data_IF_458110525486
#
_entry.id   IF_458110525486
#
_cell.length_a   1.000
_cell.length_b   1.000
_cell.length_c   1.000
_cell.angle_alpha   90.00
_cell.angle_beta   90.00
_cell.angle_gamma   90.00
#
_symmetry.space_group_name_H-M   'P 1'
#
loop_
_entity.id
_entity.type
_entity.pdbx_description
1 polymer ?
#
# COMPACT_ATOMS: atom_id res chain seq x y z
N UNK A 1 -1.22 4.57 -5.78
CA UNK A 1 -1.03 5.05 -6.96
C UNK A 1 -1.66 6.61 -6.89
N UNK A 2 -0.70 7.67 -7.22
CA UNK A 2 -1.10 9.04 -7.41
C UNK A 2 -0.77 9.92 -8.56
N UNK A 3 -0.50 11.24 -8.68
CA UNK A 3 -0.51 12.00 -9.43
C UNK A 3 0.70 12.48 -8.64
N UNK A 4 1.86 12.65 -9.62
CA UNK A 4 3.01 13.05 -8.94
C UNK A 4 3.15 15.02 -8.40
N UNK A 5 1.93 15.47 -8.46
CA UNK A 5 1.39 16.90 -7.82
C UNK A 5 0.90 16.78 -6.80
N UNK A 6 2.00 16.62 -5.27
CA UNK A 6 1.25 16.65 -4.53
C UNK A 6 0.26 16.95 -3.77
N UNK A 7 -0.76 18.41 -4.08
CA UNK A 7 -1.85 19.27 -4.25
C UNK A 7 -3.09 18.39 -4.70
N UNK A 8 -2.57 17.63 -5.62
CA UNK A 8 -3.71 16.61 -6.24
C UNK A 8 -4.25 15.51 -5.79
N UNK A 9 -3.12 15.29 -4.47
CA UNK A 9 -3.37 13.64 -3.73
C UNK A 9 -4.12 14.38 -2.19
N UNK A 10 -4.65 15.46 -2.05
CA UNK A 10 -5.34 16.29 -0.92
C UNK A 10 -6.36 16.75 -1.27
N UNK A 11 -7.00 17.02 -2.91
CA UNK A 11 -8.05 16.78 -3.84
C UNK A 11 -8.82 15.34 -4.03
N UNK A 12 -7.97 14.38 -4.07
CA UNK A 12 -8.13 12.62 -3.84
C UNK A 12 -8.28 12.21 -5.02
N UNK A 13 -6.99 12.90 -5.23
CA UNK A 13 -6.58 11.74 -6.67
C UNK A 13 -5.31 11.29 -6.48
N UNK A 14 -5.75 10.07 -6.07
CA UNK A 14 -5.10 8.91 -5.21
C UNK A 14 -6.05 7.84 -5.23
N UNK A 15 -5.03 6.56 -5.92
CA UNK A 15 -5.85 5.40 -5.58
C UNK A 15 -4.51 4.68 -5.10
N UNK A 16 -5.24 2.79 -4.72
CA UNK A 16 -4.35 1.95 -3.73
C UNK A 16 -4.38 0.67 -4.80
N UNK A 17 -4.07 -0.20 -4.92
CA UNK A 17 -4.08 -1.70 -5.86
C UNK A 17 -3.39 -2.31 -3.78
N UNK A 18 -4.74 -2.97 -3.72
CA UNK A 18 -4.36 -4.37 -2.77
C UNK A 18 -3.92 -5.31 -3.86
N UNK A 19 -2.34 -6.27 -3.66
CA UNK A 19 -2.43 -7.42 -4.36
C UNK A 19 -2.33 -8.33 -3.18
N UNK A 20 -3.34 -9.51 -3.13
CA UNK A 20 -3.32 -10.67 -2.42
C UNK A 20 -2.02 -11.74 -2.35
N UNK A 21 -1.97 -12.19 -1.34
CA UNK A 21 -0.66 -13.15 -1.34
C UNK A 21 -0.87 -14.36 -2.31
N UNK A 22 0.35 -14.85 -3.33
CA UNK A 22 0.00 -15.82 -3.86
C UNK A 22 0.55 -16.73 -3.28
N UNK A 23 0.66 -18.04 -4.30
CA UNK A 23 1.07 -19.10 -3.51
C UNK A 23 2.38 -19.71 -2.94
N UNK A 24 3.22 -19.35 -3.51
CA UNK A 24 4.45 -19.19 -2.72
C UNK A 24 5.20 -18.55 -1.77
N UNK A 25 5.46 -19.16 -0.75
CA UNK A 25 6.59 -18.60 0.73
C UNK A 25 7.22 -17.02 0.31
N UNK A 26 7.79 -16.98 -0.93
CA UNK A 26 8.11 -15.65 -1.49
C UNK A 26 7.18 -14.73 -1.97
N UNK A 27 6.10 -14.92 -2.16
CA UNK A 27 4.98 -14.43 -2.75
C UNK A 27 4.03 -13.63 -1.69
N UNK A 28 4.35 -14.02 -0.64
CA UNK A 28 3.29 -13.34 0.37
C UNK A 28 4.20 -11.82 1.26
N UNK A 29 3.21 -11.29 1.57
CA UNK A 29 3.74 -10.09 2.42
C UNK A 29 4.16 -10.24 3.92
N UNK A 30 4.91 -9.92 4.16
CA UNK A 30 5.70 -10.09 5.97
C UNK A 30 4.45 -9.59 7.33
N UNK A 31 4.39 -10.11 7.93
CA UNK A 31 3.52 -9.47 9.38
C UNK A 31 3.86 -8.28 9.54
N UNK A 32 2.88 -7.78 10.34
CA UNK A 32 3.00 -5.92 9.80
C UNK A 32 4.39 -6.42 11.55
N UNK A 33 5.27 -5.57 12.23
CA UNK A 33 5.79 -5.18 12.62
C UNK A 33 5.30 -4.99 14.45
N UNK A 34 5.74 -5.29 15.77
CA UNK A 34 4.76 -5.08 16.86
C UNK A 34 4.98 -3.59 17.26
N UNK A 35 5.85 -2.94 16.84
CA UNK A 35 5.55 -1.62 17.38
C UNK A 35 4.85 -0.49 16.11
N UNK A 36 4.45 -1.26 14.80
CA UNK A 36 3.39 -0.89 14.31
C UNK A 36 2.74 0.55 15.05
N UNK A 37 2.84 1.58 14.73
CA UNK A 37 1.62 2.37 15.08
C UNK A 37 0.35 2.29 14.56
N UNK A 38 -1.23 2.44 15.57
CA UNK A 38 -2.23 2.09 15.43
C UNK A 38 -3.27 3.45 14.42
#
# INVERSE_FOLDING_TARGET
MHCHLDVHIGWGLATLLVVDNGVGKLQSVEPPPLDLPL
#
